data_IF_865877862045
#
_entry.id   IF_865877862045
#
_cell.length_a   1.000
_cell.length_b   1.000
_cell.length_c   1.000
_cell.angle_alpha   90.00
_cell.angle_beta   90.00
_cell.angle_gamma   90.00
#
_symmetry.space_group_name_H-M   'P 1'
#
loop_
_entity.id
_entity.type
_entity.pdbx_description
1 polymer ?
#
# COMPACT_ATOMS: atom_id res chain seq x y z
N UNK A 1 -18.42 9.53 17.41
CA UNK A 1 -17.89 9.79 16.29
C UNK A 1 -18.89 9.91 15.08
N UNK A 2 -18.31 10.71 14.65
CA UNK A 2 -19.49 10.44 13.29
C UNK A 2 -19.29 9.57 12.20
N UNK A 3 -20.12 8.54 11.14
CA UNK A 3 -19.14 7.83 10.47
C UNK A 3 -19.16 8.28 9.23
N UNK A 4 -17.98 7.56 8.82
CA UNK A 4 -17.84 8.38 7.36
C UNK A 4 -17.44 6.56 6.45
N UNK A 5 -17.47 7.48 5.26
CA UNK A 5 -18.01 6.52 3.60
C UNK A 5 -16.66 6.68 2.41
N UNK A 6 -16.09 6.25 1.93
CA UNK A 6 -16.25 6.26 0.65
C UNK A 6 -16.51 6.30 -0.39
N UNK A 7 -17.43 7.37 -0.48
CA UNK A 7 -18.44 7.89 -1.93
C UNK A 7 -18.16 7.32 -3.10
N UNK A 8 -16.51 8.21 -3.31
CA UNK A 8 -16.01 7.61 -4.36
C UNK A 8 -14.45 7.35 -5.09
N UNK A 9 -14.12 6.58 -5.58
CA UNK A 9 -12.10 5.92 -5.97
C UNK A 9 -12.18 6.34 -7.69
N UNK A 10 -10.85 6.72 -7.70
CA UNK A 10 -9.64 7.15 -8.88
C UNK A 10 -8.37 6.32 -8.96
N UNK A 11 -8.43 6.24 -9.79
CA UNK A 11 -6.89 5.62 -9.55
C UNK A 11 -6.08 5.25 -11.22
N UNK A 12 -5.04 5.87 -11.19
CA UNK A 12 -4.07 5.58 -12.83
C UNK A 12 -4.10 4.03 -13.13
N UNK A 13 -3.68 4.04 -14.26
CA UNK A 13 -2.91 2.66 -14.74
C UNK A 13 -1.33 3.26 -13.84
N UNK A 14 -0.66 1.75 -13.22
CA UNK A 14 0.24 2.31 -13.21
C UNK A 14 1.43 1.89 -13.77
N UNK A 15 2.53 2.50 -13.80
CA UNK A 15 3.70 1.66 -14.56
C UNK A 15 4.98 3.03 -14.65
N UNK A 16 5.46 2.73 -16.29
CA UNK A 16 6.44 3.99 -16.51
C UNK A 16 5.71 5.10 -17.36
N UNK A 17 4.58 5.98 -16.78
CA UNK A 17 4.63 6.92 -17.60
C UNK A 17 5.58 8.38 -17.68
N UNK A 18 6.12 8.26 -19.07
CA UNK A 18 7.21 9.24 -19.64
C UNK A 18 6.17 10.51 -19.52
N UNK A 19 5.20 10.71 -20.18
CA UNK A 19 4.21 11.87 -21.02
C UNK A 19 3.61 12.88 -19.70
N UNK A 20 3.73 11.90 -18.23
CA UNK A 20 2.95 12.71 -17.20
C UNK A 20 3.37 13.37 -16.36
N UNK A 21 3.10 14.05 -15.79
CA UNK A 21 3.98 14.99 -15.07
C UNK A 21 2.81 14.26 -13.43
N UNK A 22 3.13 14.87 -12.17
CA UNK A 22 2.46 14.58 -10.77
C UNK A 22 0.84 15.19 -10.87
N UNK A 23 0.82 16.47 -11.92
CA UNK A 23 -0.39 17.41 -11.98
C UNK A 23 -1.18 16.10 -12.78
N UNK A 24 -1.03 15.59 -14.05
CA UNK A 24 -1.67 14.83 -14.82
C UNK A 24 -1.73 13.61 -14.12
N UNK A 25 -1.01 13.06 -13.53
CA UNK A 25 -1.36 11.60 -12.59
C UNK A 25 -2.55 12.26 -11.67
N UNK A 26 -2.64 13.30 -10.65
CA UNK A 26 -3.36 13.81 -10.31
C UNK A 26 -4.78 14.28 -10.60
N UNK A 27 -4.16 14.33 -11.76
CA UNK A 27 -6.06 14.89 -12.18
C UNK A 27 -7.02 13.79 -13.22
N UNK A 28 -5.98 13.12 -13.66
CA UNK A 28 -6.49 11.64 -13.94
C UNK A 28 -7.44 10.36 -12.56
N UNK A 29 -6.49 10.70 -11.54
CA UNK A 29 -7.19 9.94 -10.64
C UNK A 29 -8.16 10.86 -9.83
N UNK A 30 -8.24 12.15 -9.47
CA UNK A 30 -9.54 13.01 -8.84
C UNK A 30 -10.58 13.15 -9.49
N UNK A 31 -10.21 13.13 -10.98
CA UNK A 31 -11.34 13.31 -11.90
C UNK A 31 -12.03 11.91 -11.76
N UNK A 32 -11.58 10.86 -11.86
CA UNK A 32 -12.36 9.14 -11.62
C UNK A 32 -12.83 9.56 -10.45
N UNK A 33 -12.08 9.42 -9.04
CA UNK A 33 -12.92 9.56 -7.84
C UNK A 33 -14.05 10.40 -7.77
N UNK A 34 -14.12 11.88 -8.39
CA UNK A 34 -14.97 12.37 -8.71
C UNK A 34 -16.74 12.00 -9.12
N UNK A 35 -15.99 11.61 -10.41
CA UNK A 35 -17.11 10.65 -11.00
C UNK A 35 -17.89 9.71 -10.68
N UNK A 36 -16.97 8.40 -10.09
CA UNK A 36 -17.79 7.82 -9.16
C UNK A 36 -18.52 8.24 -8.03
N UNK A 37 -17.96 9.45 -7.75
CA UNK A 37 -18.88 10.31 -6.56
C UNK A 37 -20.13 10.88 -7.26
N UNK A 38 -20.06 11.09 -8.49
CA UNK A 38 -20.92 11.73 -8.89
C UNK A 38 -21.03 13.35 -8.45
N UNK A 39 -19.59 13.33 -8.03
CA UNK A 39 -19.04 14.59 -7.33
C UNK A 39 -18.54 15.98 -8.44
N UNK A 40 -18.77 16.78 -7.93
CA UNK A 40 -17.95 18.16 -8.90
C UNK A 40 -16.94 18.53 -7.98
N UNK A 41 -15.85 19.20 -8.58
CA UNK A 41 -14.92 20.07 -7.47
C UNK A 41 -15.29 21.04 -6.64
N UNK A 42 -16.42 22.07 -7.09
CA UNK A 42 -17.26 22.58 -5.39
C UNK A 42 -17.84 21.92 -4.41
N UNK A 43 -17.67 20.71 -4.75
CA UNK A 43 -18.59 19.91 -3.27
C UNK A 43 -17.20 19.05 -2.33
N UNK A 44 -15.82 19.44 -2.57
CA UNK A 44 -14.95 19.46 -2.29
C UNK A 44 -14.59 20.49 -1.27
N UNK A 45 -14.42 20.20 0.21
CA UNK A 45 -14.67 21.19 1.43
C UNK A 45 -12.70 21.07 1.74
N UNK A 46 -12.26 19.73 1.74
CA UNK A 46 -10.64 20.44 1.94
C UNK A 46 -10.25 18.66 1.24
N UNK A 47 -8.49 19.00 1.08
CA UNK A 47 -7.83 17.73 0.39
C UNK A 47 -7.14 17.34 1.25
N UNK A 48 -6.46 16.34 1.30
CA UNK A 48 -5.02 15.85 1.71
C UNK A 48 -4.48 15.41 0.65
N UNK A 49 -3.01 15.62 0.45
CA UNK A 49 -2.21 15.27 -0.38
C UNK A 49 -1.13 14.63 -0.25
N UNK A 50 -0.87 13.56 -0.79
CA UNK A 50 0.03 12.65 -0.46
C UNK A 50 0.96 12.64 -1.83
N UNK A 51 2.63 12.83 -1.25
CA UNK A 51 3.58 12.29 -1.98
C UNK A 51 4.84 12.09 -1.52
N UNK A 52 6.06 11.47 -1.80
CA UNK A 52 7.07 11.12 -1.14
C UNK A 52 8.33 11.28 -1.97
N UNK A 53 7.94 11.02 -3.77
CA UNK A 53 9.35 11.07 -4.40
C UNK A 53 9.98 12.79 -4.54
N UNK A 54 8.43 13.47 -5.28
CA UNK A 54 8.86 14.92 -6.12
C UNK A 54 9.92 15.61 -5.36
N UNK A 55 9.61 15.91 -4.48
CA UNK A 55 10.99 17.04 -3.96
C UNK A 55 12.55 16.33 -4.08
N UNK A 56 12.68 15.59 -4.07
CA UNK A 56 13.85 14.42 -4.43
C UNK A 56 14.25 14.74 -6.25
N UNK A 57 12.92 14.12 -6.42
CA UNK A 57 13.31 13.24 -7.79
C UNK A 57 13.02 14.33 -8.74
N UNK A 58 11.93 15.46 -8.74
CA UNK A 58 11.95 16.76 -9.68
C UNK A 58 12.09 18.23 -9.33
N UNK A 59 12.60 18.05 -7.46
CA UNK A 59 12.90 19.60 -6.98
C UNK A 59 11.48 20.01 -6.59
N UNK A 60 10.14 19.91 -6.60
CA UNK A 60 9.60 20.49 -5.63
C UNK A 60 9.07 20.23 -4.60
N UNK A 61 10.36 20.50 -3.96
CA UNK A 61 9.97 20.70 -2.36
C UNK A 61 9.22 20.82 -1.45
N UNK A 62 8.24 21.84 -1.78
CA UNK A 62 7.21 22.65 -1.25
C UNK A 62 5.87 22.80 -1.74
N UNK A 63 5.17 22.53 -0.72
CA UNK A 63 3.51 22.70 -1.66
C UNK A 63 2.79 22.03 -3.12
N UNK A 64 3.62 20.65 -2.95
CA UNK A 64 3.36 19.86 -4.59
C UNK A 64 1.58 19.68 -4.57
N UNK A 65 0.54 19.62 -3.29
CA UNK A 65 -0.70 19.50 -3.61
C UNK A 65 -1.13 20.73 -3.90
N UNK A 66 -1.27 22.03 -3.41
CA UNK A 66 -1.42 23.07 -4.14
C UNK A 66 -1.11 23.02 -5.42
N UNK A 67 0.18 22.57 -5.72
CA UNK A 67 0.54 23.23 -7.09
C UNK A 67 -0.38 21.59 -8.23
N UNK A 68 -0.57 20.51 -7.42
CA UNK A 68 -1.51 19.95 -8.47
C UNK A 68 -2.72 20.26 -8.37
N UNK A 69 -3.54 20.21 -7.02
CA UNK A 69 -4.63 20.68 -6.98
C UNK A 69 -5.03 21.86 -7.82
N UNK A 70 -4.09 23.01 -7.46
CA UNK A 70 -4.91 24.67 -8.36
C UNK A 70 -4.86 24.27 -9.49
N UNK A 71 -3.77 23.37 -9.97
CA UNK A 71 -3.99 23.45 -11.59
C UNK A 71 -5.26 22.63 -12.38
N UNK A 72 -5.94 22.15 -11.30
CA UNK A 72 -7.26 21.25 -11.45
C UNK A 72 -8.78 22.69 -11.61
N UNK A 73 -8.39 23.50 -10.97
CA UNK A 73 -8.91 24.55 -10.46
C UNK A 73 -9.66 24.19 -9.08
N UNK A 74 -9.29 23.89 -7.97
CA UNK A 74 -9.57 24.07 -6.82
C UNK A 74 -9.20 24.84 -6.21
N UNK A 75 -10.23 25.60 -5.22
CA UNK A 75 -9.81 27.01 -4.84
C UNK A 75 -10.54 26.98 -4.06
N UNK A 76 -10.20 27.63 -2.36
CA UNK A 76 -10.53 28.63 -1.26
C UNK A 76 -10.74 27.19 -0.47
N UNK A 77 -10.01 25.99 -0.86
CA UNK A 77 -10.45 24.77 0.61
C UNK A 77 -9.02 24.58 1.12
N UNK A 78 -8.79 24.00 2.37
CA UNK A 78 -7.64 23.69 2.82
C UNK A 78 -6.89 22.40 2.05
N UNK A 79 -5.66 22.63 1.92
CA UNK A 79 -5.07 21.84 1.05
C UNK A 79 -3.94 21.28 2.30
N UNK A 80 -3.68 19.82 2.23
CA UNK A 80 -2.24 19.89 3.33
C UNK A 80 -1.61 18.76 2.87
N UNK A 81 -0.26 18.73 2.32
CA UNK A 81 0.72 17.79 2.24
C UNK A 81 1.17 17.00 3.50
N UNK A 82 0.86 15.62 3.38
CA UNK A 82 1.17 13.98 3.98
C UNK A 82 2.45 13.31 3.68
N UNK A 83 3.32 13.06 4.06
CA UNK A 83 4.14 12.16 4.11
C UNK A 83 4.85 11.12 4.73
N UNK A 84 4.53 9.63 4.74
CA UNK A 84 4.86 8.79 5.62
C UNK A 84 5.69 7.82 4.98
N UNK A 85 6.38 7.91 3.53
CA UNK A 85 7.03 6.91 2.88
C UNK A 85 5.93 6.14 2.26
N UNK A 86 5.68 4.95 2.14
CA UNK A 86 5.26 4.14 1.44
C UNK A 86 3.74 4.50 2.21
N UNK A 87 3.23 4.14 2.90
CA UNK A 87 2.14 4.41 3.86
C UNK A 87 1.52 6.22 3.47
N UNK A 88 2.15 6.74 2.57
CA UNK A 88 1.81 8.20 2.54
C UNK A 88 0.36 8.40 2.09
N UNK A 89 0.13 7.73 0.95
CA UNK A 89 -1.77 7.80 0.63
C UNK A 89 -2.70 7.13 1.55
N UNK A 90 -2.38 5.98 2.60
CA UNK A 90 -2.94 5.06 3.51
C UNK A 90 -3.23 6.83 4.62
N UNK A 91 -1.98 7.42 4.83
CA UNK A 91 -1.88 8.72 5.43
C UNK A 91 -3.28 9.56 5.46
N UNK A 92 -3.08 9.71 3.85
CA UNK A 92 -3.71 10.89 3.56
C UNK A 92 -5.38 10.58 3.60
N UNK A 93 -5.89 9.22 3.66
CA UNK A 93 -6.96 8.79 4.02
C UNK A 93 -7.73 8.93 5.45
N UNK A 94 -6.53 8.51 6.09
CA UNK A 94 -6.57 8.80 8.01
C UNK A 94 -7.11 9.93 7.85
N UNK A 95 -6.37 11.00 7.58
CA UNK A 95 -6.63 12.17 7.69
C UNK A 95 -8.04 12.78 7.18
N UNK A 96 -8.23 12.12 5.94
CA UNK A 96 -9.64 13.01 5.82
C UNK A 96 -10.82 11.96 6.54
N UNK A 97 -10.30 10.46 6.95
CA UNK A 97 -11.42 10.25 7.56
C UNK A 97 -12.18 10.54 9.01
N UNK A 98 -10.32 10.85 9.61
CA UNK A 98 -10.73 12.01 10.63
C UNK A 98 -11.29 13.44 10.58
N UNK A 99 -10.82 14.04 9.20
CA UNK A 99 -12.11 15.55 8.91
C UNK A 99 -12.99 15.45 9.12
N UNK A 100 -13.68 14.21 8.31
CA UNK A 100 -14.62 13.83 8.18
C UNK A 100 -16.14 13.73 9.26
N UNK A 101 -14.55 12.38 10.48
CA UNK A 101 -15.35 12.36 11.40
C UNK A 101 -16.03 13.22 12.84
N UNK A 102 -14.89 14.65 12.78
CA UNK A 102 -14.70 15.34 13.67
C UNK A 102 -15.75 16.84 13.03
N UNK A 103 -16.43 16.34 12.22
CA UNK A 103 -17.65 17.52 11.57
C UNK A 103 -17.44 18.46 10.60
N UNK A 104 -16.05 18.44 10.60
CA UNK A 104 -15.32 19.83 10.31
C UNK A 104 -15.61 19.83 8.87
N UNK A 105 -15.55 18.75 8.07
CA UNK A 105 -16.68 18.83 6.74
C UNK A 105 -17.12 17.40 6.27
N UNK A 106 -18.49 17.93 5.12
CA UNK A 106 -19.20 17.01 4.74
C UNK A 106 -18.15 15.75 3.59
N UNK A 107 -17.50 16.24 2.77
CA UNK A 107 -16.86 15.97 1.47
C UNK A 107 -15.11 16.14 1.80
N UNK A 108 -14.43 14.99 1.73
CA UNK A 108 -12.93 15.58 2.27
C UNK A 108 -12.23 14.68 1.16
N UNK A 109 -11.33 15.18 0.22
CA UNK A 109 -10.66 14.39 -0.94
C UNK A 109 -9.33 13.92 0.02
N UNK A 110 -8.58 12.63 0.09
CA UNK A 110 -7.54 12.28 0.10
C UNK A 110 -7.25 11.71 -1.93
N UNK A 111 -5.92 12.16 -1.61
CA UNK A 111 -5.12 11.80 -3.11
C UNK A 111 -3.60 11.12 -2.63
N UNK A 112 -2.93 10.53 -3.40
CA UNK A 112 -1.57 10.13 -3.31
C UNK A 112 -1.40 10.49 -4.75
N UNK A 113 0.15 10.91 -5.53
CA UNK A 113 0.61 11.09 -6.51
C UNK A 113 2.44 10.69 -6.68
N UNK A 114 2.45 9.99 -7.30
CA UNK A 114 4.42 9.45 -7.45
C UNK A 114 4.17 9.59 -8.62
N UNK A 115 5.77 10.01 -8.94
CA UNK A 115 6.46 9.90 -10.39
C UNK A 115 8.01 9.83 -10.18
N UNK A 116 8.35 8.33 -10.11
CA UNK A 116 9.04 7.73 -9.87
C UNK A 116 10.36 7.77 -11.24
N UNK A 117 9.92 7.39 -12.45
CA UNK A 117 10.45 7.30 -13.50
C UNK A 117 10.64 8.24 -13.90
N UNK A 118 11.90 8.89 -13.65
CA UNK A 118 12.69 10.66 -13.93
C UNK A 118 13.84 10.19 -15.08
N UNK A 119 13.85 8.88 -15.42
CA UNK A 119 15.31 8.79 -16.84
C UNK A 119 16.40 8.52 -15.99
N UNK A 120 16.87 8.90 -14.95
CA UNK A 120 18.24 8.73 -13.77
C UNK A 120 17.87 7.74 -13.14
N UNK A 121 18.62 6.36 -13.48
CA UNK A 121 18.56 5.54 -12.22
C UNK A 121 19.33 5.96 -11.06
N UNK A 122 20.32 6.61 -11.05
CA UNK A 122 21.02 6.99 -9.87
C UNK A 122 20.40 7.78 -9.09
N UNK A 123 19.39 8.62 -9.56
CA UNK A 123 18.78 9.89 -8.18
C UNK A 123 17.41 8.55 -7.93
N UNK A 124 17.26 7.92 -8.72
CA UNK A 124 16.07 6.75 -8.60
C UNK A 124 16.49 5.87 -7.54
N UNK A 125 17.49 5.53 -7.19
CA UNK A 125 17.68 4.37 -6.29
C UNK A 125 18.50 5.29 -5.08
N UNK A 126 19.17 6.37 -5.16
CA UNK A 126 19.55 7.01 -4.40
C UNK A 126 18.72 8.14 -3.60
N UNK A 127 16.87 7.61 -3.79
CA UNK A 127 15.76 7.66 -3.16
C UNK A 127 15.39 7.54 -2.00
N UNK A 128 15.97 6.29 -1.53
CA UNK A 128 15.63 5.12 -0.58
C UNK A 128 16.82 5.19 0.18
N UNK A 129 17.82 6.18 0.28
CA UNK A 129 18.58 6.57 1.35
C UNK A 129 18.12 7.58 2.37
N UNK A 130 17.05 8.15 1.83
CA UNK A 130 16.12 8.84 2.59
C UNK A 130 14.92 8.46 3.57
N UNK A 131 15.20 6.69 3.61
CA UNK A 131 13.83 6.02 3.89
C UNK A 131 14.23 5.94 5.20
N UNK A 132 15.70 6.14 5.63
CA UNK A 132 15.79 5.29 6.98
C UNK A 132 16.40 6.49 8.03
N UNK A 133 16.92 6.47 8.70
CA UNK A 133 17.54 7.55 9.57
C UNK A 133 19.12 8.17 8.80
N UNK A 134 19.02 9.32 8.30
CA UNK A 134 20.40 9.08 7.81
C UNK A 134 21.68 9.69 8.38
N UNK A 135 20.97 10.15 9.69
CA UNK A 135 22.13 10.01 10.82
C UNK A 135 22.54 9.08 11.61
N UNK A 136 21.83 7.75 11.67
CA UNK A 136 22.52 6.71 12.18
C UNK A 136 22.85 5.69 11.11
N UNK A 137 23.44 5.60 10.20
CA UNK A 137 23.96 4.33 9.29
C UNK A 137 23.57 2.62 10.39
N UNK A 138 24.62 3.41 10.69
CA UNK A 138 24.97 1.73 12.26
C UNK A 138 24.09 1.42 12.20
N UNK A 139 22.83 2.23 13.15
CA UNK A 139 21.61 1.37 13.48
C UNK A 139 21.11 0.23 12.16
N UNK A 140 20.65 0.78 10.74
CA UNK A 140 20.16 -0.11 9.76
C UNK A 140 21.70 -0.98 9.89
N UNK A 141 22.85 -0.76 9.96
CA UNK A 141 23.61 -2.00 9.69
C UNK A 141 23.38 -2.92 11.14
N UNK A 142 23.08 -2.22 12.57
CA UNK A 142 22.61 -2.95 13.29
C UNK A 142 21.41 -4.03 13.25
N UNK A 143 20.53 -3.44 12.69
CA UNK A 143 19.54 -4.54 12.19
C UNK A 143 19.44 -5.74 11.17
N UNK A 144 20.57 -5.31 10.26
CA UNK A 144 21.05 -6.33 9.44
C UNK A 144 21.63 -7.44 10.30
N UNK A 145 22.96 -7.17 10.88
CA UNK A 145 23.34 -8.05 11.63
C UNK A 145 22.81 -9.42 12.71
N UNK A 146 21.64 -7.92 13.32
CA UNK A 146 20.91 -8.87 14.14
C UNK A 146 19.74 -9.88 13.55
N UNK A 147 19.50 -9.38 12.21
CA UNK A 147 18.88 -10.65 11.47
C UNK A 147 19.89 -11.37 10.77
N UNK A 148 20.59 -11.51 11.05
CA UNK A 148 21.46 -13.25 10.84
C UNK A 148 22.78 -12.67 9.33
N UNK A 149 23.27 -11.52 10.12
CA UNK A 149 24.86 -11.20 9.41
C UNK A 149 24.68 -10.10 8.28
N UNK A 150 26.17 -10.03 8.11
CA UNK A 150 26.20 -9.12 6.71
C UNK A 150 25.41 -9.44 5.49
N UNK A 151 24.48 -9.21 4.31
CA UNK A 151 24.14 -9.22 3.80
C UNK A 151 25.13 -9.93 2.40
N UNK A 152 24.73 -11.50 1.87
CA UNK A 152 25.81 -11.81 1.13
C UNK A 152 25.19 -10.82 -0.23
N UNK A 153 26.50 -9.94 -0.92
CA UNK A 153 27.21 -9.02 -1.59
C UNK A 153 25.57 -9.70 -2.78
N UNK A 154 24.85 -9.48 -3.48
CA UNK A 154 24.20 -10.59 -4.83
C UNK A 154 25.12 -10.16 -5.46
N UNK A 155 24.65 -9.75 -6.96
CA UNK A 155 25.33 -9.93 -8.31
C UNK A 155 26.56 -8.18 -8.79
N UNK A 156 26.04 -7.34 -7.58
CA UNK A 156 26.62 -5.90 -7.27
C UNK A 156 25.70 -5.48 -8.11
N UNK A 157 24.56 -5.47 -9.09
CA UNK A 157 23.89 -4.58 -9.32
C UNK A 157 23.27 -3.14 -8.46
N UNK A 158 22.98 -2.21 -8.51
CA UNK A 158 22.67 -1.30 -7.46
C UNK A 158 20.95 -1.96 -7.28
N UNK A 159 20.58 -1.85 -6.22
CA UNK A 159 19.21 -1.93 -5.44
C UNK A 159 18.48 -1.48 -4.83
N UNK A 160 17.34 -1.21 -3.83
CA UNK A 160 17.48 -0.80 -2.76
C UNK A 160 18.34 -1.12 -1.07
N UNK A 161 18.31 -0.69 -0.33
CA UNK A 161 18.98 -1.15 0.66
C UNK A 161 17.63 -1.63 1.59
N UNK A 162 16.33 -1.38 1.41
CA UNK A 162 15.45 -2.21 1.94
C UNK A 162 14.98 -3.27 1.61
N UNK A 163 15.74 -4.12 0.37
CA UNK A 163 15.58 -5.01 -0.03
C UNK A 163 16.42 -5.88 0.62
N UNK A 164 17.18 -5.28 1.23
CA UNK A 164 18.61 -6.25 1.99
C UNK A 164 17.88 -6.40 3.48
N UNK A 165 16.77 -5.52 3.69
CA UNK A 165 16.24 -5.59 5.17
C UNK A 165 15.18 -6.74 4.55
N UNK A 166 14.08 -6.67 3.77
CA UNK A 166 13.64 -7.39 3.40
C UNK A 166 13.77 -8.78 3.42
N UNK A 167 15.21 -8.87 2.51
CA UNK A 167 15.70 -10.09 2.81
C UNK A 167 16.40 -10.99 3.80
N UNK A 168 17.19 -10.08 4.94
CA UNK A 168 17.57 -10.35 6.30
C UNK A 168 16.24 -11.01 7.08
N UNK A 169 15.32 -9.82 6.85
CA UNK A 169 13.94 -10.93 7.60
C UNK A 169 13.30 -12.04 7.20
N UNK A 170 13.31 -12.45 6.25
CA UNK A 170 12.82 -13.29 5.35
C UNK A 170 14.03 -14.73 5.74
N UNK A 171 15.50 -14.23 5.75
CA UNK A 171 16.40 -15.07 6.43
C UNK A 171 16.39 -15.70 7.93
N UNK A 172 16.00 -14.51 8.84
CA UNK A 172 15.62 -14.75 10.17
C UNK A 172 14.26 -15.56 10.02
N UNK A 173 12.99 -15.42 9.97
CA UNK A 173 11.68 -15.96 9.72
C UNK A 173 11.94 -17.36 9.05
N UNK A 174 12.65 -17.59 8.12
CA UNK A 174 13.08 -18.72 7.26
C UNK A 174 14.10 -19.95 8.45
N UNK A 175 14.72 -19.20 9.45
CA UNK A 175 15.79 -19.97 10.01
C UNK A 175 14.59 -20.24 11.49
N UNK A 176 14.37 -19.20 11.71
CA UNK A 176 13.01 -19.60 12.89
C UNK A 176 12.06 -20.28 12.93
N UNK A 177 11.52 -20.55 11.86
CA UNK A 177 9.66 -20.93 11.34
C UNK A 177 10.18 -21.96 10.15
N UNK A 178 10.85 -22.37 8.98
CA UNK A 178 10.96 -23.40 8.39
C UNK A 178 10.77 -22.64 6.98
N UNK A 179 9.98 -21.11 6.49
CA UNK A 179 9.57 -20.60 5.59
C UNK A 179 10.64 -20.59 4.12
N UNK A 180 9.91 -21.28 3.33
CA UNK A 180 11.07 -21.45 1.95
C UNK A 180 10.96 -20.35 0.76
N UNK A 181 11.97 -20.38 0.72
CA UNK A 181 12.15 -19.91 -1.46
C UNK A 181 10.96 -20.00 -2.08
N UNK A 182 10.28 -21.00 -1.82
CA UNK A 182 9.53 -21.85 -2.68
C UNK A 182 8.22 -21.04 -2.25
N UNK A 183 8.19 -20.79 -1.11
CA UNK A 183 6.61 -20.38 -0.75
C UNK A 183 6.67 -18.78 -1.09
N UNK A 184 7.63 -18.34 -0.97
CA UNK A 184 8.05 -16.67 -1.53
C UNK A 184 7.84 -16.72 -3.03
N UNK A 185 7.68 -17.21 -3.72
CA UNK A 185 7.84 -17.56 -5.61
C UNK A 185 6.46 -17.76 -5.56
N UNK A 186 5.38 -18.36 -5.11
CA UNK A 186 4.28 -18.74 -4.98
C UNK A 186 3.40 -17.69 -4.44
N UNK A 187 3.95 -16.88 -3.26
CA UNK A 187 3.51 -15.02 -3.14
C UNK A 187 3.35 -14.39 -4.30
N UNK A 188 4.47 -14.77 -4.91
CA UNK A 188 4.61 -13.78 -6.70
C UNK A 188 4.01 -14.51 -7.49
N UNK A 189 4.11 -15.59 -8.00
CA UNK A 189 3.23 -16.29 -8.47
C UNK A 189 1.48 -15.98 -8.60
N UNK A 190 1.06 -15.56 -7.28
CA UNK A 190 -0.17 -15.47 -7.07
C UNK A 190 -0.47 -13.85 -7.41
N UNK A 191 0.65 -13.10 -7.22
CA UNK A 191 0.24 -11.91 -7.54
C UNK A 191 0.70 -11.34 -9.26
N UNK A 192 1.30 -11.82 -9.28
CA UNK A 192 1.39 -12.60 -10.95
C UNK A 192 0.33 -12.38 -11.60
N UNK A 193 -0.49 -13.99 -10.79
CA UNK A 193 -1.82 -14.57 -11.67
C UNK A 193 -2.80 -13.11 -11.16
N UNK A 194 -2.89 -12.80 -10.91
CA UNK A 194 -4.03 -12.03 -10.16
C UNK A 194 -3.62 -10.62 -10.90
N UNK A 195 -2.82 -10.23 -11.41
CA UNK A 195 -2.46 -8.68 -12.40
C UNK A 195 -3.01 -8.89 -13.70
N UNK A 196 -2.91 -10.05 -14.34
CA UNK A 196 -3.40 -10.75 -15.56
C UNK A 196 -4.67 -9.78 -16.37
N UNK A 197 -6.10 -9.69 -15.09
CA UNK A 197 -7.28 -9.05 -15.74
C UNK A 197 -7.46 -7.74 -14.91
N UNK A 198 -6.19 -7.31 -14.08
CA UNK A 198 -6.21 -5.41 -13.80
C UNK A 198 -5.63 -4.76 -15.08
N UNK A 199 -6.74 -4.16 -15.48
CA UNK A 199 -6.17 -3.17 -16.50
C UNK A 199 -5.09 -1.88 -15.99
N UNK A 200 -5.59 -1.91 -14.86
CA UNK A 200 -4.33 -0.68 -14.43
C UNK A 200 -3.56 -1.22 -13.32
N UNK A 201 -2.87 -2.70 -13.59
CA UNK A 201 -1.30 -3.30 -13.65
C UNK A 201 -0.56 -2.63 -14.13
N UNK A 202 0.74 -2.95 -13.44
CA UNK A 202 2.16 -2.81 -14.67
C UNK A 202 2.37 -4.06 -15.31
N UNK A 203 2.73 -5.22 -14.41
CA UNK A 203 2.98 -6.30 -15.03
C UNK A 203 1.14 -7.14 -14.63
N UNK A 204 0.89 -7.50 -16.42
CA UNK A 204 0.19 -8.17 -17.04
C UNK A 204 0.43 -9.47 -16.97
N UNK A 205 1.18 -10.26 -16.80
CA UNK A 205 1.70 -11.57 -17.17
C UNK A 205 1.90 -12.22 -16.16
N UNK A 206 1.35 -13.81 -16.21
CA UNK A 206 1.26 -14.84 -15.28
C UNK A 206 2.98 -15.64 -15.61
N UNK A 207 3.60 -15.44 -14.26
CA UNK A 207 4.97 -16.44 -14.27
C UNK A 207 4.61 -17.14 -13.05
N UNK A 208 5.43 -18.20 -13.59
CA UNK A 208 5.34 -19.59 -13.00
C UNK A 208 6.45 -19.03 -11.46
N UNK A 209 6.08 -20.07 -10.60
CA UNK A 209 7.04 -20.27 -9.14
C UNK A 209 8.70 -20.53 -9.58
N UNK A 210 8.58 -21.75 -10.27
CA UNK A 210 10.37 -22.12 -11.00
C UNK A 210 10.63 -20.94 -11.86
N UNK A 211 10.06 -20.39 -12.64
CA UNK A 211 10.78 -18.49 -13.37
C UNK A 211 11.11 -18.10 -12.32
N UNK A 212 10.25 -17.63 -11.30
CA UNK A 212 10.17 -16.49 -10.09
C UNK A 212 11.65 -17.00 -9.66
N UNK A 213 12.08 -18.23 -8.77
CA UNK A 213 13.00 -18.69 -8.18
C UNK A 213 14.40 -18.76 -9.48
N UNK A 214 14.64 -18.71 -10.53
CA UNK A 214 15.71 -18.42 -11.43
C UNK A 214 15.74 -17.57 -11.87
N UNK A 215 14.56 -16.60 -11.45
CA UNK A 215 15.15 -15.32 -12.03
C UNK A 215 16.84 -14.22 -10.98
N UNK A 216 17.22 -13.49 -11.72
CA UNK A 216 18.19 -12.57 -11.10
C UNK A 216 17.53 -12.00 -9.63
N UNK A 217 18.63 -12.93 -8.63
CA UNK A 217 18.92 -12.46 -7.09
C UNK A 217 19.03 -10.79 -7.03
N UNK A 218 17.73 -10.44 -6.53
CA UNK A 218 18.74 -9.12 -5.46
C UNK A 218 19.39 -8.66 -4.49
N UNK A 219 18.29 -9.46 -3.43
CA UNK A 219 19.69 -9.90 -2.03
C UNK A 219 18.44 -11.20 -1.77
N UNK A 220 19.59 -12.62 -1.57
CA UNK A 220 19.29 -13.78 -0.77
C UNK A 220 18.01 -14.11 -0.30
N UNK A 221 16.77 -14.34 0.03
CA UNK A 221 16.17 -15.54 -1.07
C UNK A 221 15.66 -14.53 -2.39
N UNK A 222 15.40 -12.97 -2.19
CA UNK A 222 14.66 -12.44 -3.08
C UNK A 222 15.50 -11.95 -4.29
N UNK A 223 14.28 -12.79 -5.53
CA UNK A 223 14.99 -12.41 -7.04
C UNK A 223 13.59 -10.97 -7.65
N UNK A 224 14.15 -10.93 -8.61
CA UNK A 224 13.31 -9.37 -9.29
C UNK A 224 12.13 -10.14 -9.19
N UNK A 225 11.44 -10.72 -9.40
CA UNK A 225 9.76 -10.76 -9.88
C UNK A 225 9.33 -10.71 -8.22
N UNK A 226 9.94 -11.47 -7.08
CA UNK A 226 9.83 -10.73 -5.44
C UNK A 226 9.74 -9.38 -5.19
N UNK A 227 10.14 -8.84 -6.18
CA UNK A 227 9.92 -7.09 -5.50
C UNK A 227 9.32 -6.39 -6.45
N UNK A 228 8.67 -5.52 -5.46
CA UNK A 228 7.93 -4.54 -6.00
C UNK A 228 8.46 -3.43 -7.14
N UNK A 229 8.05 -3.09 -8.44
CA UNK A 229 8.68 -2.31 -9.18
C UNK A 229 8.40 -0.85 -8.59
N UNK A 230 9.56 -0.04 -9.15
CA UNK A 230 9.33 1.17 -9.29
C UNK A 230 8.13 1.78 -10.03
N UNK A 231 7.31 2.52 -9.49
CA UNK A 231 6.34 3.22 -10.78
C UNK A 231 5.65 4.10 -10.82
N UNK A 232 5.06 4.90 -11.81
CA UNK A 232 4.32 6.20 -11.97
C UNK A 232 3.08 5.98 -11.49
N UNK A 233 2.46 6.77 -11.25
CA UNK A 233 1.18 7.07 -10.88
C UNK A 233 0.11 7.74 -9.58
N UNK A 234 -1.41 7.40 -9.69
CA UNK A 234 -1.73 8.14 -8.51
C UNK A 234 -3.20 7.25 -8.10
N UNK A 235 -3.70 7.97 -6.87
CA UNK A 235 -4.89 7.23 -6.39
C UNK A 235 -5.43 8.21 -5.76
N UNK A 236 -7.05 7.87 -6.07
CA UNK A 236 -7.90 9.53 -4.65
C UNK A 236 -8.61 8.47 -4.17
N UNK A 237 -9.29 8.86 -2.98
CA UNK A 237 -10.83 8.37 -2.61
C UNK A 237 -11.65 9.90 -2.05
N UNK A 238 -12.76 9.79 -2.15
CA UNK A 238 -13.88 11.04 -1.81
C UNK A 238 -14.31 10.19 -0.68
N UNK A 239 -13.83 10.78 0.58
CA UNK A 239 -14.69 10.55 1.87
C UNK A 239 -15.65 11.87 2.34
N UNK A 240 -16.98 10.99 2.64
CA UNK A 240 -17.77 11.52 3.16
C UNK A 240 -18.86 11.64 4.36
N UNK A 241 -19.29 12.44 5.18
CA UNK A 241 -20.21 12.08 5.73
C UNK A 241 -21.54 11.82 5.39
N UNK A 242 -22.72 11.48 6.47
CA UNK A 242 -23.96 10.82 6.19
C UNK A 242 -24.98 12.10 5.09
N UNK A 243 -24.35 13.61 5.88
CA UNK A 243 -24.94 14.97 4.88
C UNK A 243 -24.27 14.69 3.54
N UNK A 244 -23.00 14.44 3.46
CA UNK A 244 -21.99 14.69 2.00
C UNK A 244 -22.86 13.27 1.13
N UNK A 245 -22.68 12.12 1.98
CA UNK A 245 -23.33 11.16 0.53
C UNK A 245 -25.05 11.61 0.13
N UNK A 246 -25.62 11.78 1.06
CA UNK A 246 -27.12 12.78 1.02
C UNK A 246 -27.13 13.58 -0.47
N UNK A 247 -26.14 14.63 -0.08
CA UNK A 247 -25.69 15.49 -1.00
C UNK A 247 -25.58 15.41 -2.59
N UNK A 248 -24.76 14.32 -2.57
CA UNK A 248 -24.22 14.09 -3.63
C UNK A 248 -25.04 13.03 -4.07
N UNK A 249 -25.91 12.49 -3.87
CA UNK A 249 -26.39 11.21 -3.96
C UNK A 249 -26.08 9.76 -4.16
N UNK A 250 -24.96 9.61 -3.54
CA UNK A 250 -24.29 8.33 -3.59
C UNK A 250 -24.27 7.22 -3.53
N UNK A 251 -24.72 6.61 -4.96
CA UNK A 251 -25.14 5.15 -4.72
C UNK A 251 -24.88 4.22 -4.03
N UNK A 252 -23.46 3.90 -3.86
CA UNK A 252 -22.84 2.69 -3.35
C UNK A 252 -21.77 3.13 -2.51
N UNK A 253 -22.28 3.81 -1.33
CA UNK A 253 -20.99 4.18 -0.52
C UNK A 253 -20.74 2.89 0.32
N UNK A 254 -18.99 3.14 0.65
CA UNK A 254 -18.62 1.89 1.12
C UNK A 254 -18.22 2.64 2.73
N UNK A 255 -18.47 1.76 3.72
CA UNK A 255 -18.36 2.33 4.98
C UNK A 255 -16.73 2.10 5.54
N UNK A 256 -16.36 2.77 6.24
CA UNK A 256 -14.87 3.21 6.73
C UNK A 256 -15.01 2.46 8.24
N UNK A 257 -15.00 0.97 8.75
CA UNK A 257 -15.47 0.76 10.12
C UNK A 257 -14.20 1.59 10.84
N UNK A 258 -13.21 0.94 10.67
CA UNK A 258 -11.45 1.39 11.23
C UNK A 258 -10.72 2.22 10.09
N UNK A 259 -10.36 3.06 10.34
CA UNK A 259 -8.74 3.37 9.55
C UNK A 259 -7.51 4.02 10.60
N UNK A 260 -6.60 3.41 11.05
CA UNK A 260 -5.78 3.16 12.10
C UNK A 260 -4.67 3.82 11.28
N UNK A 261 -3.52 4.94 12.52
CA UNK A 261 -1.92 5.09 11.75
C UNK A 261 -1.37 4.84 13.12
N UNK A 262 0.00 4.04 13.09
CA UNK A 262 0.88 3.74 13.81
C UNK A 262 2.18 4.21 13.77
N UNK A 263 2.79 4.11 14.42
CA UNK A 263 4.32 4.14 14.53
C UNK A 263 4.78 2.85 14.98
N UNK A 264 6.05 2.58 15.03
CA UNK A 264 6.66 1.40 15.57
C UNK A 264 6.77 1.39 17.12
N UNK A 265 7.17 0.67 17.38
CA UNK A 265 7.67 0.27 19.28
C UNK A 265 9.37 -0.53 19.25
N UNK A 266 9.91 0.04 20.75
CA UNK A 266 11.55 -0.69 20.81
C UNK A 266 11.41 -2.11 20.95
N UNK A 267 10.75 -2.91 20.47
CA UNK A 267 11.09 -4.24 20.55
C UNK A 267 12.11 -5.18 20.36
N UNK A 268 12.53 -6.10 20.41
CA UNK A 268 13.47 -6.95 19.83
C UNK A 268 12.96 -7.82 18.67
N UNK A 269 14.05 -7.52 17.62
CA UNK A 269 13.23 -8.12 15.96
C UNK A 269 12.86 -9.39 16.23
N UNK A 270 12.82 -10.04 16.77
CA UNK A 270 12.11 -11.39 17.17
C UNK A 270 10.82 -11.60 17.44
N UNK A 271 10.67 -10.42 18.74
CA UNK A 271 8.90 -10.66 18.99
C UNK A 271 8.30 -9.91 17.73
N UNK A 272 8.10 -10.71 16.44
CA UNK A 272 6.95 -10.64 15.68
C UNK A 272 5.66 -10.02 15.84
N UNK A 273 5.35 -10.81 17.55
CA UNK A 273 3.91 -10.33 17.81
C UNK A 273 3.75 -9.21 18.26
N UNK A 274 4.69 -8.67 18.54
CA UNK A 274 4.20 -7.07 19.29
C UNK A 274 5.02 -5.60 18.16
N UNK A 275 4.85 -6.20 16.90
CA UNK A 275 4.86 -5.60 15.44
C UNK A 275 4.01 -4.35 15.04
N UNK A 276 4.78 -2.91 14.93
CA UNK A 276 3.58 -2.13 14.65
C UNK A 276 2.37 -2.06 13.73
N UNK A 277 2.72 -3.18 13.24
CA UNK A 277 1.13 -3.98 11.57
C UNK A 277 0.28 -4.54 13.02
N UNK A 278 1.02 -5.66 13.80
CA UNK A 278 -0.49 -6.29 14.27
C UNK A 278 -0.86 -5.61 15.70
N UNK A 279 -0.27 -4.77 16.12
CA UNK A 279 -0.69 -3.27 17.03
C UNK A 279 -1.66 -2.76 16.62
N UNK A 280 -1.38 -1.94 15.39
CA UNK A 280 -2.83 -1.33 14.66
C UNK A 280 -3.67 -1.94 13.95
N UNK A 281 -3.75 -3.34 13.36
CA UNK A 281 -4.63 -4.28 13.32
C UNK A 281 -5.37 -4.68 14.63
N UNK A 282 -5.12 -4.77 15.83
CA UNK A 282 -5.86 -5.18 16.60
C UNK A 282 -6.69 -3.93 16.96
N UNK A 283 -5.86 -2.62 17.18
CA UNK A 283 -6.73 -1.52 17.39
C UNK A 283 -7.75 -1.21 16.37
N UNK A 284 -7.39 -1.62 15.03
CA UNK A 284 -8.65 -1.26 13.90
C UNK A 284 -9.82 -2.92 14.26
N UNK A 285 -9.56 -3.82 14.19
CA UNK A 285 -10.15 -4.71 14.48
C UNK A 285 -11.10 -4.45 16.07
N UNK A 286 -10.37 -3.83 16.98
CA UNK A 286 -11.78 -3.43 18.13
C UNK A 286 -12.34 -2.41 18.00
N UNK A 287 -11.86 -1.27 16.81
CA UNK A 287 -12.61 -0.29 16.31
C UNK A 287 -13.70 -0.64 15.40
N UNK A 288 -13.33 -1.34 14.48
CA UNK A 288 -14.59 -2.05 13.97
C UNK A 288 -15.78 -2.58 14.54
N UNK A 289 -15.36 -3.76 15.94
CA UNK A 289 -16.31 -4.58 15.92
C UNK A 289 -16.17 -5.95 15.53
N UNK A 290 -14.58 -5.89 15.09
CA UNK A 290 -14.97 -7.48 13.79
C UNK A 290 -13.50 -8.04 14.32
N UNK A 291 -13.20 -8.91 13.71
CA UNK A 291 -11.66 -10.18 14.13
C UNK A 291 -11.47 -10.38 12.72
N UNK A 292 -10.36 -10.86 12.54
CA UNK A 292 -9.52 -11.10 11.59
C UNK A 292 -9.95 -12.82 10.48
N UNK A 293 -11.14 -13.48 11.23
CA UNK A 293 -11.97 -14.37 10.99
C UNK A 293 -13.37 -13.94 9.79
N UNK A 294 -13.69 -12.53 10.18
CA UNK A 294 -14.63 -11.53 9.48
C UNK A 294 -13.98 -11.39 8.22
N UNK A 295 -12.92 -11.38 7.81
CA UNK A 295 -11.98 -10.06 6.76
C UNK A 295 -12.52 -11.57 5.75
N UNK A 296 -13.06 -10.87 4.48
CA UNK A 296 -13.11 -11.40 3.23
C UNK A 296 -12.46 -11.14 2.24
N UNK A 297 -11.37 -10.58 1.90
CA UNK A 297 -10.54 -9.97 1.54
C UNK A 297 -9.40 -8.69 1.63
N UNK A 298 -7.97 -9.33 1.89
CA UNK A 298 -7.55 -7.97 1.92
C UNK A 298 -6.17 -7.59 0.94
N UNK A 299 -6.20 -6.14 0.81
CA UNK A 299 -4.54 -5.97 0.64
C UNK A 299 -3.85 -5.60 1.53
N UNK A 300 -2.34 -5.92 1.14
CA UNK A 300 -1.34 -5.55 2.15
C UNK A 300 -0.56 -4.89 1.39
N UNK A 301 0.85 -4.27 2.14
CA UNK A 301 2.14 -4.45 1.60
C UNK A 301 3.03 -5.00 1.28
N UNK A 302 3.17 -5.83 0.29
CA UNK A 302 3.91 -6.75 -0.28
C UNK A 302 4.99 -5.81 -1.48
N UNK A 303 6.09 -4.64 -0.30
CA UNK A 303 6.91 -4.74 -1.33
C UNK A 303 7.90 -5.39 -2.05
N UNK A 304 8.01 -6.91 -0.95
CA UNK A 304 8.25 -7.91 -1.74
C UNK A 304 7.48 -9.08 -1.09
N UNK A 305 7.51 -9.95 -1.90
CA UNK A 305 6.57 -11.54 -1.23
C UNK A 305 7.09 -12.13 -0.17
N UNK A 306 7.99 -11.56 0.40
CA UNK A 306 8.43 -11.71 2.10
C UNK A 306 7.01 -10.94 3.20
N UNK A 307 7.61 -9.58 2.17
CA UNK A 307 6.37 -8.84 3.02
C UNK A 307 5.07 -9.39 2.92
N UNK A 308 4.30 -9.75 2.13
CA UNK A 308 2.76 -10.28 1.72
C UNK A 308 3.10 -11.58 3.22
N UNK A 309 3.76 -12.57 3.14
CA UNK A 309 4.22 -13.47 4.25
C UNK A 309 4.01 -13.05 5.28
N UNK A 310 4.66 -11.90 5.66
CA UNK A 310 4.89 -10.98 7.13
C UNK A 310 3.39 -10.49 7.28
N UNK A 311 2.83 -10.17 6.81
CA UNK A 311 1.85 -8.71 6.87
C UNK A 311 0.78 -9.77 6.69
N UNK A 312 0.11 -11.38 6.58
CA UNK A 312 -0.70 -12.15 6.84
C UNK A 312 -1.04 -12.56 8.17
N UNK A 313 0.55 -12.89 8.57
CA UNK A 313 0.47 -13.34 10.06
C UNK A 313 0.39 -11.82 10.83
N UNK A 314 0.99 -10.81 10.74
CA UNK A 314 0.18 -10.05 11.58
C UNK A 314 -0.83 -9.32 11.74
N UNK A 315 -1.64 -9.56 10.09
CA UNK A 315 -2.60 -9.15 10.74
C UNK A 315 -3.94 -10.29 11.37
N UNK A 316 -3.63 -11.19 11.37
CA UNK A 316 -3.95 -12.52 12.26
C UNK A 316 -4.65 -13.29 10.79
N UNK A 317 -4.51 -13.10 9.61
CA UNK A 317 -5.05 -14.26 8.96
C UNK A 317 -4.87 -15.54 8.91
N UNK A 318 -3.30 -15.56 9.73
CA UNK A 318 -2.82 -16.50 9.82
C UNK A 318 -1.77 -16.39 11.09
N UNK A 319 -1.59 -17.86 11.55
CA UNK A 319 -0.55 -17.77 12.96
C UNK A 319 0.32 -17.21 12.41
N UNK A 320 1.43 -16.60 13.66
CA UNK A 320 2.89 -16.05 13.29
C UNK A 320 3.81 -17.54 12.96
N UNK A 321 4.66 -17.49 12.13
CA UNK A 321 5.48 -18.41 11.24
C UNK A 321 4.60 -19.15 10.33
N UNK A 322 3.40 -19.10 10.39
CA UNK A 322 2.92 -19.80 8.95
C UNK A 322 2.33 -19.25 7.73
N UNK A 323 2.46 -18.31 7.57
CA UNK A 323 1.98 -17.25 6.42
C UNK A 323 2.70 -17.86 5.04
N UNK A 324 4.11 -18.64 4.97
CA UNK A 324 4.72 -19.46 3.74
C UNK A 324 3.51 -20.50 3.52
N UNK A 325 2.75 -20.68 4.77
CA UNK A 325 2.42 -22.35 4.64
C UNK A 325 0.84 -22.22 4.08
N UNK A 326 0.20 -20.94 4.34
CA UNK A 326 -1.03 -20.35 4.42
C UNK A 326 -1.07 -19.95 2.79
N UNK A 327 0.17 -19.36 2.21
CA UNK A 327 0.03 -18.83 1.06
C UNK A 327 0.28 -20.02 0.00
N UNK A 328 0.90 -21.33 0.15
CA UNK A 328 1.43 -22.54 -0.34
C UNK A 328 0.08 -23.27 -0.73
N UNK A 329 -0.77 -23.46 0.56
CA UNK A 329 -2.14 -23.96 0.35
C UNK A 329 -3.00 -23.16 -0.20
N UNK A 330 -2.63 -22.25 -1.15
CA UNK A 330 -3.76 -21.80 -1.87
C UNK A 330 -5.17 -20.71 -1.18
N UNK A 331 -4.73 -20.49 0.15
CA UNK A 331 -5.43 -19.69 1.00
C UNK A 331 -5.92 -18.26 0.42
N UNK A 332 -5.08 -17.77 -0.08
CA UNK A 332 -4.55 -16.44 -0.54
C UNK A 332 -4.79 -16.33 -1.58
N UNK A 333 -5.54 -17.22 -2.62
CA UNK A 333 -5.62 -16.95 -4.31
C UNK A 333 -7.45 -16.52 -4.47
N UNK A 334 -7.54 -15.62 -5.66
CA UNK A 334 -8.71 -15.62 -5.58
C UNK A 334 -9.93 -16.22 -5.19
N UNK A 335 -9.64 -17.69 -5.29
CA UNK A 335 -10.81 -18.42 -4.73
C UNK A 335 -10.42 -19.17 -3.61
N UNK A 336 -9.59 -18.81 -2.95
CA UNK A 336 -9.08 -19.08 -1.82
C UNK A 336 -9.82 -18.33 -0.48
N UNK A 337 -9.45 -18.62 0.68
CA UNK A 337 -10.13 -18.63 2.01
C UNK A 337 -10.18 -17.20 2.63
N UNK A 338 -9.23 -16.44 2.29
CA UNK A 338 -8.76 -15.27 2.10
C UNK A 338 -8.70 -14.79 0.93
N UNK A 339 -8.78 -14.15 -0.08
CA UNK A 339 -8.00 -13.60 -1.17
C UNK A 339 -7.13 -12.39 -0.76
N UNK A 340 -5.51 -12.69 -1.12
CA UNK A 340 -4.67 -11.17 -0.87
C UNK A 340 -4.58 -10.95 -1.96
N UNK A 341 -4.35 -9.53 -1.72
CA UNK A 341 -3.60 -8.89 -3.11
C UNK A 341 -4.65 -9.51 -4.55
N UNK A 342 -5.59 -8.93 -4.91
CA UNK A 342 -6.43 -9.35 -5.70
C UNK A 342 -6.10 -8.26 -7.03
N UNK A 343 -5.74 -7.66 -6.70
CA UNK A 343 -5.28 -5.90 -7.51
C UNK A 343 -3.48 -7.11 -8.07
N UNK A 344 -2.95 -8.04 -7.80
CA UNK A 344 -1.93 -8.00 -8.10
C UNK A 344 -0.82 -7.69 -7.37
N UNK A 345 -1.30 -7.17 -6.04
CA UNK A 345 -0.08 -6.52 -5.03
C UNK A 345 0.68 -5.43 -5.58
N UNK A 346 1.82 -5.18 -4.84
CA UNK A 346 2.85 -4.27 -5.90
C UNK A 346 3.85 -4.58 -6.08
N UNK A 347 4.07 -6.25 -5.89
CA UNK A 347 4.84 -6.47 -6.85
C UNK A 347 4.24 -6.80 -8.13
N UNK A 348 2.90 -6.64 -8.81
CA UNK A 348 2.74 -6.73 -10.03
C UNK A 348 1.89 -5.82 -10.30
N UNK A 349 1.13 -5.02 -9.56
CA UNK A 349 0.09 -3.41 -9.84
C UNK A 349 1.07 -2.65 -10.17
N UNK A 350 2.55 -2.31 -9.15
CA UNK A 350 3.04 -1.42 -9.01
C UNK A 350 3.32 -1.01 -7.94
N UNK A 351 3.84 -0.13 -7.48
CA UNK A 351 4.80 0.64 -6.34
C UNK A 351 4.52 2.02 -6.29
N UNK A 352 4.03 3.04 -6.98
CA UNK A 352 4.20 4.51 -6.51
C UNK A 352 3.73 4.68 -5.03
N UNK A 353 4.76 4.91 -4.24
CA UNK A 353 4.71 5.18 -2.79
C UNK A 353 3.31 6.01 -2.33
N UNK A 354 3.94 7.17 -2.76
CA UNK A 354 2.71 7.76 -1.99
C UNK A 354 1.35 7.30 -2.86
N UNK A 355 0.93 6.92 -4.27
CA UNK A 355 -0.23 6.78 -4.03
C UNK A 355 -0.83 4.83 -3.66
N UNK A 356 -0.15 4.39 -3.23
CA UNK A 356 0.02 3.01 -3.43
C UNK A 356 -1.36 2.43 -1.79
N UNK A 357 -0.93 2.86 -0.98
CA UNK A 357 -2.12 2.75 0.07
C UNK A 357 -3.61 3.03 -0.67
N UNK A 358 -3.74 4.33 -1.44
CA UNK A 358 -5.14 4.87 -2.09
C UNK A 358 -5.76 3.59 -3.28
N UNK A 359 -4.98 2.75 -3.70
CA UNK A 359 -4.56 2.06 -4.97
C UNK A 359 -5.46 0.56 -4.12
N UNK A 360 -4.50 0.22 -2.50
CA UNK A 360 -5.37 -0.85 -2.27
C UNK A 360 -6.60 -0.19 -1.89
N UNK A 361 -7.13 0.78 -1.28
CA UNK A 361 -8.26 1.09 -0.84
C UNK A 361 -9.41 1.08 -2.53
N UNK A 362 -8.65 1.14 -3.02
CA UNK A 362 -9.63 1.52 -4.91
C UNK A 362 -10.09 0.28 -4.96
N UNK A 363 -9.21 -0.74 -5.30
CA UNK A 363 -9.42 -2.07 -5.31
C UNK A 363 -10.40 -2.62 -4.37
N UNK A 364 -10.04 -2.68 -3.00
CA UNK A 364 -11.03 -3.24 -1.56
C UNK A 364 -12.20 -2.21 -2.25
N UNK A 365 -12.88 -1.24 -2.19
CA UNK A 365 -13.75 -0.40 -2.81
C UNK A 365 -14.60 -1.18 -4.11
N UNK A 366 -14.23 -1.45 -5.28
CA UNK A 366 -14.37 -2.23 -5.85
C UNK A 366 -14.77 -3.50 -5.80
N UNK A 367 -13.97 -4.34 -5.10
CA UNK A 367 -13.86 -5.56 -4.63
C UNK A 367 -15.82 -5.78 -4.12
N UNK A 368 -15.74 -4.59 -3.08
CA UNK A 368 -16.88 -4.77 -2.27
C UNK A 368 -18.26 -4.41 -3.06
N UNK A 369 -17.79 -3.62 -3.92
CA UNK A 369 -19.19 -3.20 -5.01
C UNK A 369 -19.21 -3.99 -6.41
N UNK A 370 -18.72 -5.39 -6.00
CA UNK A 370 -19.18 -6.33 -7.30
C UNK A 370 -18.42 -5.47 -8.59
N UNK A 371 -17.26 -5.06 -8.39
CA UNK A 371 -16.93 -4.25 -9.85
C UNK A 371 -15.61 -4.74 -10.63
N UNK A 372 -15.01 -5.82 -9.63
CA UNK A 372 -13.35 -6.10 -10.39
C UNK A 372 -14.20 -7.52 -11.48
N UNK A 373 -15.05 -7.77 -12.35
CA UNK A 373 -14.98 -8.51 -13.36
C UNK A 373 -14.98 -9.43 -12.67
N UNK A 374 -13.27 -10.50 -13.99
CA UNK A 374 -13.12 -11.59 -13.22
C UNK A 374 -12.17 -11.49 -12.02
N UNK A 375 -11.46 -10.71 -11.76
CA UNK A 375 -10.82 -10.56 -10.57
C UNK A 375 -12.06 -10.48 -9.28
N UNK A 376 -13.39 -11.02 -9.33
CA UNK A 376 -14.30 -10.33 -7.96
C UNK A 376 -14.21 -11.48 -7.54
N UNK A 377 -13.94 -11.35 -6.03
CA UNK A 377 -13.83 -11.84 -4.95
C UNK A 377 -15.11 -12.12 -4.51
N UNK A 378 -16.04 -13.69 -4.55
CA UNK A 378 -17.13 -13.75 -4.38
C UNK A 378 -18.26 -13.40 -2.73
N UNK A 379 -19.08 -12.20 -3.15
CA UNK A 379 -19.54 -12.05 -1.61
C UNK A 379 -18.54 -11.70 -0.71
N UNK A 380 -17.82 -10.34 -1.13
CA UNK A 380 -16.93 -9.77 0.37
C UNK A 380 -17.71 -8.88 0.85
N UNK A 381 -17.40 -8.87 2.19
CA UNK A 381 -18.55 -8.10 3.34
C UNK A 381 -17.77 -7.02 4.08
N UNK A 382 -16.43 -7.31 4.45
CA UNK A 382 -15.01 -6.99 5.00
C UNK A 382 -13.92 -7.49 4.52
N UNK A 383 -13.33 -6.30 3.92
CA UNK A 383 -12.29 -5.54 3.52
C UNK A 383 -11.14 -4.69 4.38
N UNK A 384 -10.13 -5.49 4.19
CA UNK A 384 -8.21 -5.03 4.88
C UNK A 384 -7.77 -4.66 4.05
N UNK A 385 -7.41 -3.24 4.83
CA UNK A 385 -6.41 -2.75 3.67
C UNK A 385 -4.95 -2.66 5.11
N UNK A 386 -3.49 -3.00 4.59
CA UNK A 386 -2.26 -2.82 5.11
C UNK A 386 -1.30 -2.28 4.63
N UNK A 387 -0.80 -0.71 4.86
CA UNK A 387 -0.41 0.28 4.23
C UNK A 387 1.30 0.40 4.95
N UNK A 388 2.54 -0.44 4.99
CA UNK A 388 3.79 -0.04 5.76
C UNK A 388 4.38 0.90 4.82
N UNK A 389 5.02 2.07 5.88
CA UNK A 389 6.23 2.91 4.99
C UNK A 389 7.46 3.08 5.94
N UNK A 390 8.62 3.15 5.23
CA UNK A 390 9.71 3.59 5.98
C UNK A 390 10.29 2.22 6.63
N UNK A 391 11.26 2.79 7.27
CA UNK A 391 11.91 1.65 7.99
C UNK A 391 12.65 2.53 9.62
N UNK A 392 12.38 1.53 10.35
CA UNK A 392 13.04 2.19 11.76
C UNK A 392 12.89 1.30 12.81
N UNK A 393 14.44 0.58 13.30
CA UNK A 393 14.60 -0.37 14.56
C UNK A 393 14.37 -1.67 13.69
N UNK A 394 14.10 -2.07 12.42
CA UNK A 394 13.73 -3.08 11.81
C UNK A 394 12.04 -3.70 11.79
N UNK A 395 11.38 -2.75 11.49
CA UNK A 395 10.11 -2.33 11.17
C UNK A 395 9.84 -1.45 10.26
N UNK A 396 8.32 -1.00 9.86
CA UNK A 396 7.75 0.05 9.42
C UNK A 396 7.94 1.26 10.04
N UNK A 397 8.34 2.28 10.40
CA UNK A 397 8.18 3.45 11.09
C UNK A 397 6.85 3.96 10.97
N UNK A 398 6.25 3.69 9.82
CA UNK A 398 4.50 4.29 10.06
C UNK A 398 3.71 2.68 9.66
N UNK A 399 2.81 2.57 10.09
CA UNK A 399 1.53 1.74 9.65
C UNK A 399 0.86 1.84 9.57
N UNK A 400 -0.59 2.29 8.46
CA UNK A 400 -1.97 2.40 8.32
C UNK A 400 -2.78 0.73 8.10
N UNK A 401 -3.84 0.82 8.86
CA UNK A 401 -4.67 -0.25 8.68
C UNK A 401 -5.99 0.31 8.58
N UNK A 402 -6.64 -0.16 7.88
CA UNK A 402 -8.08 0.42 7.25
C UNK A 402 -8.89 -0.86 6.88
N UNK A 403 -10.06 -0.28 7.76
CA UNK A 403 -11.09 -1.74 7.42
C UNK A 403 -12.14 -1.28 7.05
N UNK A 404 -12.84 -1.62 6.18
CA UNK A 404 -13.75 -1.14 5.05
C UNK A 404 -14.97 -2.33 5.04
N UNK A 405 -16.57 -1.65 4.59
CA UNK A 405 -18.06 -2.78 4.81
C UNK A 405 -18.60 -2.44 3.76
N UNK A 406 -19.34 -3.11 3.34
CA UNK A 406 -20.73 -2.09 2.57
C UNK A 406 -21.76 -2.07 3.37
#
# INVERSE_FOLDING_TARGET
MTQAWIAGVGMTRFGVRRDASVKVLTREAVTAALDDAGAQLGDVEAAYFGNTCQGVLEGQVVVPGQMALRSMGFERIPVVNVENACATGATALHQAVLHVRSGAADAVLAVGAEKTNVGDKQKMLGLFDGGVDVHDPEGVRGVLRELGGDVPAGDGAPHSMFMDIYAAMARAHMACFGTTKRQLALVSEKNHAHAVDNPLAHFRTAMPAEEIIAARTVAEPLTVPMCAPLTDGAAAALVCSAAGLRRLAVRQPVAVLACMLGTGTNRPLTAWERSVSRLAAQAAYDQAGVGPADVSVAEVHDASAFGEILQTEQLGLCEIGTGGKFAESGATTLGGRIPVNPSGGLEAKGHPMGASGLAQVYELVRQLRGQCGTRQVPGPRIALAENGGGLYGGEEAATAITILST
#
